data_IF_941338069115
#
_entry.id   IF_941338069115
#
_cell.length_a   1.000
_cell.length_b   1.000
_cell.length_c   1.000
_cell.angle_alpha   90.00
_cell.angle_beta   90.00
_cell.angle_gamma   90.00
#
_symmetry.space_group_name_H-M   'P 1'
#
loop_
_entity.id
_entity.type
_entity.pdbx_description
1 polymer ?
#
# COMPACT_ATOMS: atom_id res chain seq x y z
N UNK A 1 15.41 25.88 -18.32
CA UNK A 1 14.66 26.28 -16.62
C UNK A 1 13.94 24.96 -17.05
N UNK A 2 13.15 25.13 -18.27
CA UNK A 2 11.91 24.22 -17.93
C UNK A 2 12.39 22.39 -17.82
N UNK A 3 13.35 21.99 -18.57
CA UNK A 3 14.02 20.88 -18.54
C UNK A 3 14.76 20.24 -17.33
N UNK A 4 15.41 21.40 -16.93
CA UNK A 4 16.03 21.17 -14.94
C UNK A 4 14.70 21.19 -14.34
N UNK A 5 13.59 21.27 -14.77
CA UNK A 5 12.62 21.25 -13.17
C UNK A 5 11.39 19.84 -14.08
N UNK A 6 11.46 19.49 -15.00
CA UNK A 6 11.04 18.08 -15.92
C UNK A 6 11.86 17.16 -15.24
N UNK A 7 13.16 16.87 -15.13
CA UNK A 7 13.92 16.18 -14.77
C UNK A 7 13.85 16.09 -13.11
N UNK A 8 13.69 16.80 -12.19
CA UNK A 8 13.55 16.89 -11.23
C UNK A 8 11.86 16.24 -10.74
N UNK A 9 10.75 16.82 -11.49
CA UNK A 9 9.54 15.95 -11.72
C UNK A 9 9.72 14.11 -11.78
N UNK A 10 10.64 14.02 -12.90
CA UNK A 10 10.57 12.63 -13.23
C UNK A 10 11.42 11.61 -12.22
N UNK A 11 12.33 12.20 -11.22
CA UNK A 11 12.92 11.63 -9.94
C UNK A 11 11.83 11.68 -8.71
N UNK A 12 11.05 12.79 -8.64
CA UNK A 12 10.07 13.04 -7.63
C UNK A 12 8.96 11.95 -7.74
N UNK A 13 8.86 11.36 -9.34
CA UNK A 13 7.66 10.44 -8.96
C UNK A 13 8.09 9.25 -8.80
N UNK A 14 9.46 8.64 -9.18
CA UNK A 14 9.85 7.62 -8.95
C UNK A 14 10.58 7.17 -7.41
N UNK A 15 10.39 8.40 -7.00
CA UNK A 15 10.68 8.30 -5.29
C UNK A 15 9.07 8.13 -4.32
N UNK A 16 8.34 8.87 -5.35
CA UNK A 16 6.93 8.53 -4.88
C UNK A 16 6.05 7.04 -4.69
N UNK A 17 6.84 6.56 -6.07
CA UNK A 17 6.29 4.99 -6.21
C UNK A 17 6.79 4.12 -5.28
N UNK A 18 7.75 4.37 -4.49
CA UNK A 18 8.63 3.69 -3.47
C UNK A 18 9.71 3.47 -3.84
N UNK A 19 10.63 3.73 -5.13
CA UNK A 19 11.54 3.77 -5.08
C UNK A 19 12.70 4.80 -4.98
N UNK A 20 13.46 4.66 -3.71
CA UNK A 20 14.49 6.03 -3.53
C UNK A 20 15.15 5.95 -4.11
N UNK A 21 15.37 7.13 -4.69
CA UNK A 21 16.30 7.76 -5.66
C UNK A 21 18.05 8.32 -5.25
N UNK A 22 19.02 7.83 -4.89
CA UNK A 22 19.99 7.76 -4.36
C UNK A 22 20.86 9.34 -5.46
N UNK A 23 21.34 10.13 -4.75
CA UNK A 23 21.80 11.26 -5.27
C UNK A 23 23.46 11.56 -5.07
N UNK A 24 24.26 11.39 -5.98
CA UNK A 24 25.78 10.82 -6.06
C UNK A 24 26.33 12.51 -6.05
N UNK A 25 27.76 12.73 -5.96
CA UNK A 25 28.71 13.21 -6.42
C UNK A 25 30.02 12.64 -6.59
N UNK A 26 30.53 12.93 -7.53
CA UNK A 26 31.85 12.04 -7.88
C UNK A 26 31.71 11.15 -7.74
N UNK A 27 30.72 10.37 -8.03
CA UNK A 27 30.38 8.84 -7.34
C UNK A 27 30.05 8.36 -6.36
N UNK A 28 30.46 9.56 -5.10
CA UNK A 28 29.28 8.97 -3.93
C UNK A 28 28.49 9.31 -3.40
N UNK A 29 27.43 8.54 -2.47
CA UNK A 29 26.57 9.40 -2.13
C UNK A 29 26.09 10.43 -1.62
N UNK A 30 24.94 11.50 -1.84
CA UNK A 30 25.60 12.48 -0.73
C UNK A 30 23.90 12.47 0.03
N UNK A 31 22.73 12.49 -0.70
CA UNK A 31 21.57 12.40 -0.41
C UNK A 31 20.67 11.63 -1.21
N UNK A 32 19.70 11.06 -0.55
CA UNK A 32 18.80 10.18 -0.75
C UNK A 32 17.40 11.11 -1.02
N UNK A 33 16.48 10.78 -2.05
CA UNK A 33 15.00 11.12 -2.09
C UNK A 33 14.37 10.22 -1.63
N UNK A 34 13.66 10.40 -0.89
CA UNK A 34 12.76 9.53 -0.37
C UNK A 34 11.09 10.15 -0.22
N UNK A 35 10.15 9.43 0.03
CA UNK A 35 8.86 9.57 0.49
C UNK A 35 8.74 10.41 1.65
N UNK A 36 7.84 11.37 1.84
CA UNK A 36 7.94 11.57 3.37
C UNK A 36 7.22 10.57 4.31
N UNK A 37 7.40 10.01 5.25
CA UNK A 37 6.57 9.07 6.05
C UNK A 37 5.82 9.94 6.26
N UNK A 38 4.35 9.08 5.90
CA UNK A 38 2.96 9.81 6.46
C UNK A 38 2.09 8.99 7.82
N UNK A 39 1.81 9.77 8.53
CA UNK A 39 1.85 9.48 9.64
C UNK A 39 0.51 8.22 9.90
N UNK A 40 0.46 7.21 10.14
CA UNK A 40 -0.25 6.14 10.38
C UNK A 40 -1.59 7.04 10.47
N UNK A 41 -2.74 6.73 10.02
CA UNK A 41 -4.26 7.36 10.09
C UNK A 41 -4.52 5.94 10.59
N UNK A 42 -5.02 6.39 12.56
CA UNK A 42 -5.42 5.92 13.45
C UNK A 42 -6.55 5.06 13.03
N UNK A 43 -6.62 3.55 13.58
CA UNK A 43 -7.92 2.93 12.76
C UNK A 43 -8.92 3.03 14.34
N UNK A 44 -10.31 3.64 13.89
CA UNK A 44 -11.00 3.83 14.85
C UNK A 44 -11.83 2.19 15.12
N UNK A 45 -11.22 1.79 16.32
CA UNK A 45 -11.27 0.32 16.68
C UNK A 45 -13.11 0.14 17.56
N UNK A 46 -13.16 1.44 17.28
CA UNK A 46 -15.00 1.13 18.05
C UNK A 46 -15.77 0.84 16.49
N UNK A 47 -15.60 1.51 15.74
CA UNK A 47 -16.44 1.48 14.33
C UNK A 47 -16.05 0.13 13.54
N UNK A 48 -15.07 0.05 14.27
CA UNK A 48 -14.46 -2.06 13.81
C UNK A 48 -15.66 -2.93 14.19
N UNK A 49 -15.45 -2.71 15.58
CA UNK A 49 -16.31 -3.41 16.25
C UNK A 49 -17.91 -3.66 15.86
N UNK A 50 -18.72 -2.22 15.87
CA UNK A 50 -19.95 -1.97 15.68
C UNK A 50 -19.74 -2.95 14.07
N UNK A 51 -18.80 -2.58 13.13
CA UNK A 51 -19.09 -3.23 11.98
C UNK A 51 -19.56 -5.02 12.07
N UNK A 52 -18.33 -5.34 12.88
CA UNK A 52 -18.14 -6.51 12.59
C UNK A 52 -19.35 -7.60 13.63
N UNK A 53 -20.20 -6.26 15.16
CA UNK A 53 -21.09 -7.65 15.60
C UNK A 53 -22.48 -7.13 14.66
N UNK A 54 -22.13 -6.22 13.65
CA UNK A 54 -23.47 -6.31 12.66
C UNK A 54 -23.29 -7.62 11.77
N UNK A 55 -22.34 -8.09 11.73
CA UNK A 55 -22.21 -8.92 10.56
C UNK A 55 -22.98 -10.77 11.32
N UNK A 56 -23.77 -11.59 10.11
CA UNK A 56 -24.11 -12.29 10.83
C UNK A 56 -22.83 -13.71 11.60
N UNK A 57 -23.05 -14.13 12.25
CA UNK A 57 -21.97 -15.33 12.46
C UNK A 57 -21.73 -16.35 11.42
N UNK A 58 -20.73 -16.48 10.83
CA UNK A 58 -20.44 -17.34 9.58
C UNK A 58 -20.11 -18.58 10.35
N UNK A 59 -22.03 -20.09 10.18
CA UNK A 59 -21.38 -21.24 10.71
C UNK A 59 -20.44 -22.25 9.93
N UNK A 60 -20.24 -22.10 9.23
CA UNK A 60 -19.60 -22.95 8.02
C UNK A 60 -17.84 -22.59 8.78
N UNK A 61 -17.26 -23.31 8.57
CA UNK A 61 -15.45 -23.37 8.96
C UNK A 61 -15.11 -22.44 7.51
N UNK A 62 -14.01 -21.67 7.81
CA UNK A 62 -13.52 -21.08 6.52
C UNK A 62 -12.79 -22.12 5.18
N UNK A 63 -12.55 -23.35 5.89
CA UNK A 63 -12.29 -24.70 4.72
C UNK A 63 -13.17 -24.97 3.98
N UNK A 64 -14.54 -25.29 4.82
CA UNK A 64 -15.74 -25.80 4.28
C UNK A 64 -16.62 -24.64 3.36
N UNK A 65 -16.19 -23.20 3.62
CA UNK A 65 -16.59 -22.70 2.68
C UNK A 65 -16.12 -22.10 1.45
N UNK A 66 -14.57 -22.13 2.01
CA UNK A 66 -13.89 -22.58 0.41
C UNK A 66 -13.90 -23.84 -0.20
N UNK A 67 -14.36 -24.52 -0.10
CA UNK A 67 -14.33 -25.71 -0.18
C UNK A 67 -15.67 -25.87 -1.20
N UNK A 68 -17.24 -25.45 -0.61
CA UNK A 68 -18.32 -25.37 -1.50
C UNK A 68 -18.11 -24.04 -2.38
N UNK A 69 -17.35 -23.17 -2.21
CA UNK A 69 -17.00 -22.22 -3.29
C UNK A 69 -16.29 -23.04 -4.73
N UNK A 70 -15.13 -23.59 -4.70
CA UNK A 70 -14.45 -24.24 -5.70
C UNK A 70 -15.40 -24.88 -6.09
N UNK A 71 -16.32 -26.19 -5.48
CA UNK A 71 -17.13 -27.36 -5.96
C UNK A 71 -18.17 -26.80 -6.52
N UNK A 72 -19.11 -25.17 -6.03
CA UNK A 72 -20.25 -24.70 -6.89
C UNK A 72 -19.46 -24.39 -8.41
N UNK A 73 -18.39 -23.62 -8.69
CA UNK A 73 -17.49 -23.29 -9.77
C UNK A 73 -17.54 -24.13 -11.09
N UNK A 74 -17.92 -25.81 -10.98
CA UNK A 74 -17.28 -26.80 -11.24
C UNK A 74 -18.63 -26.90 -12.08
N UNK A 75 -19.64 -26.45 -12.23
CA UNK A 75 -21.20 -26.64 -13.15
C UNK A 75 -21.12 -25.54 -13.89
#
# INVERSE_FOLDING_TARGET
MAEAKRHLNELTELALQGEPVLITRKGEPKVQLCPLERPIQPIDLAALRRLTEALPSQPDSASELTRQMRDKSRF
#
